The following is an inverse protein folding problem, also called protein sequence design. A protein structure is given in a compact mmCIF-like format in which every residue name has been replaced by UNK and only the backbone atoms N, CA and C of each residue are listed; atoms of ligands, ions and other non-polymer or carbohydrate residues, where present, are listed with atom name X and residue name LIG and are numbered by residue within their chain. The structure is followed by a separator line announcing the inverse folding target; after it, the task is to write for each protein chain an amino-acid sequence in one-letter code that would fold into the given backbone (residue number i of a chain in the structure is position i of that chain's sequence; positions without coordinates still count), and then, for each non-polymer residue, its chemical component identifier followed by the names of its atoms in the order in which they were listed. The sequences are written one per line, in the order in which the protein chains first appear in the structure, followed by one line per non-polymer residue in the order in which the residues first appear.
data_IF_889349091411
#
_entry.id   IF_889349091411
#
_cell.length_a   1.000
_cell.length_b   1.000
_cell.length_c   1.000
_cell.angle_alpha   90.00
_cell.angle_beta   90.00
_cell.angle_gamma   90.00
#
_symmetry.space_group_name_H-M   'P 1'
#
loop_
_entity.id
_entity.type
_entity.pdbx_description
1 polymer ?
#
# COMPACT_ATOMS: atom_id res chain seq x y z
N UNK A 1 -12.58 15.04 8.49
CA UNK A 1 -12.86 13.36 8.60
C UNK A 1 -11.70 12.72 8.32
N UNK A 2 -10.80 13.16 8.17
CA UNK A 2 -9.41 12.14 7.66
C UNK A 2 -9.12 12.14 8.87
N UNK A 3 -8.96 12.90 10.19
CA UNK A 3 -8.38 12.88 11.27
C UNK A 3 -9.38 11.25 12.14
N UNK A 4 -10.42 10.93 11.53
CA UNK A 4 -11.28 10.28 12.12
C UNK A 4 -10.81 8.41 11.50
N UNK A 5 -10.70 8.62 10.17
CA UNK A 5 -9.85 7.83 9.42
C UNK A 5 -8.73 7.16 9.78
N UNK A 6 -7.87 8.20 10.25
CA UNK A 6 -6.49 8.32 10.82
C UNK A 6 -6.09 7.61 11.95
N UNK A 7 -7.48 7.84 13.35
CA UNK A 7 -7.09 7.17 14.52
C UNK A 7 -8.04 5.93 14.40
N UNK A 8 -9.17 5.78 13.83
CA UNK A 8 -9.54 4.58 13.29
C UNK A 8 -8.56 3.50 12.94
N UNK A 9 -7.72 3.72 11.66
CA UNK A 9 -6.97 2.55 11.24
C UNK A 9 -5.09 2.76 12.56
N UNK A 10 -5.10 4.01 12.99
CA UNK A 10 -4.31 3.33 14.09
C UNK A 10 -4.25 2.41 15.19
N UNK A 11 -5.77 2.78 15.46
CA UNK A 11 -6.55 1.37 16.15
C UNK A 11 -6.88 0.19 16.09
N UNK A 12 -7.21 -0.01 14.74
CA UNK A 12 -7.48 -1.39 14.07
C UNK A 12 -6.64 -2.09 13.09
N UNK A 13 -6.01 -1.65 12.56
CA UNK A 13 -5.41 -2.40 11.16
C UNK A 13 -3.73 -2.36 11.58
N UNK A 14 -3.37 -2.06 12.67
CA UNK A 14 -1.75 -2.28 13.23
C UNK A 14 -1.79 -3.59 13.90
N UNK A 15 -3.08 -4.16 14.26
CA UNK A 15 -3.23 -5.18 15.38
C UNK A 15 -3.77 -6.32 14.52
N UNK A 16 -3.87 -6.25 13.35
CA UNK A 16 -3.97 -7.39 12.19
C UNK A 16 -2.82 -7.50 11.59
N UNK A 17 -2.10 -6.31 11.48
CA UNK A 17 -0.51 -6.75 10.34
C UNK A 17 0.61 -6.45 11.74
N UNK A 18 0.96 -6.75 12.98
CA UNK A 18 1.52 -6.37 14.10
C UNK A 18 3.02 -6.66 13.75
N UNK A 19 3.45 -7.49 12.59
CA UNK A 19 4.92 -7.66 12.13
C UNK A 19 4.66 -6.49 11.13
N UNK A 20 4.34 -5.57 10.33
CA UNK A 20 4.74 -5.03 9.48
C UNK A 20 4.48 -3.45 10.20
N UNK A 21 3.50 -2.91 10.81
CA UNK A 21 2.88 -2.04 11.48
C UNK A 21 3.24 -1.48 12.24
N UNK A 22 4.40 -1.75 12.91
CA UNK A 22 4.81 -1.33 14.88
C UNK A 22 4.75 0.16 14.74
N UNK A 23 3.30 0.56 15.80
CA UNK A 23 3.24 1.99 15.73
C UNK A 23 4.50 2.61 16.92
N UNK A 24 5.08 2.12 17.90
CA UNK A 24 5.74 2.20 18.23
C UNK A 24 6.96 3.22 17.68
N UNK A 25 7.72 2.52 16.42
CA UNK A 25 8.30 2.36 15.34
C UNK A 25 8.12 3.66 14.57
N UNK A 26 6.91 3.72 14.08
CA UNK A 26 6.51 4.61 13.16
C UNK A 26 6.72 5.85 12.50
N UNK A 27 7.50 6.65 11.75
CA UNK A 27 7.88 7.83 11.50
C UNK A 27 6.71 8.73 11.66
N UNK A 28 6.98 10.26 11.71
CA UNK A 28 6.19 11.06 12.19
C UNK A 28 4.72 11.30 10.58
N UNK A 29 3.68 11.00 11.11
CA UNK A 29 2.65 11.26 10.11
C UNK A 29 2.91 12.50 9.31
N UNK A 30 2.77 12.46 7.51
CA UNK A 30 2.65 13.74 7.42
C UNK A 30 1.21 14.26 6.76
N UNK A 31 0.31 14.82 7.07
CA UNK A 31 -0.90 15.58 6.90
C UNK A 31 -0.78 16.11 5.59
N UNK A 32 -2.02 15.96 4.60
CA UNK A 32 -2.08 16.92 3.66
C UNK A 32 -4.25 17.09 3.81
N UNK A 33 -4.14 17.40 2.85
CA UNK A 33 -5.69 18.81 2.81
C UNK A 33 -6.22 17.23 2.55
N UNK A 34 -6.14 16.26 1.85
CA UNK A 34 -7.06 15.36 1.40
C UNK A 34 -6.41 13.20 1.63
N UNK A 35 -5.39 13.52 2.20
CA UNK A 35 -4.50 12.32 2.48
C UNK A 35 -4.04 12.62 3.73
N UNK A 36 -3.46 11.08 4.65
CA UNK A 36 -1.99 11.10 5.59
C UNK A 36 -1.35 10.07 5.04
N UNK A 37 0.26 10.29 4.64
CA UNK A 37 1.08 9.44 4.68
C UNK A 37 1.58 9.23 5.81
N UNK A 38 2.00 7.62 6.13
CA UNK A 38 2.59 7.07 7.57
C UNK A 38 3.20 6.58 6.88
N UNK A 39 4.80 6.09 7.70
CA UNK A 39 6.15 4.84 7.20
C UNK A 39 6.31 4.39 8.45
N UNK A 40 6.07 3.17 8.39
CA UNK A 40 6.46 2.07 8.89
C UNK A 40 7.98 1.02 8.89
N UNK A 41 8.76 1.45 9.38
CA UNK A 41 10.33 0.66 9.07
C UNK A 41 10.16 -0.80 9.54
N UNK A 42 10.50 -1.29 9.42
CA UNK A 42 10.08 -2.85 9.96
C UNK A 42 11.08 -3.16 10.17
N UNK A 43 11.27 -4.10 12.05
CA UNK A 43 12.00 -4.36 12.55
C UNK A 43 12.93 -5.68 11.58
N UNK A 44 12.37 -6.46 10.89
CA UNK A 44 12.73 -7.37 10.07
C UNK A 44 12.74 -7.12 8.48
N UNK A 45 13.44 -7.77 8.17
CA UNK A 45 13.74 -7.87 6.14
C UNK A 45 12.79 -8.84 6.24
N UNK A 46 11.79 -8.30 4.66
CA UNK A 46 11.08 -9.24 3.97
C UNK A 46 10.80 -8.98 2.69
N UNK A 47 11.46 -10.47 2.10
CA UNK A 47 11.03 -10.48 0.58
C UNK A 47 9.69 -9.85 -0.05
N UNK A 48 9.56 -9.50 -1.09
CA UNK A 48 8.62 -8.66 -1.65
C UNK A 48 7.04 -9.01 -1.68
N UNK A 49 7.48 -10.31 -2.00
CA UNK A 49 6.30 -11.86 -1.71
C UNK A 49 5.93 -12.47 -0.81
N UNK A 50 6.90 -12.29 0.19
CA UNK A 50 6.29 -12.35 1.71
C UNK A 50 5.28 -11.34 2.42
N UNK A 51 5.88 -10.21 2.47
CA UNK A 51 4.53 -9.06 2.25
C UNK A 51 3.37 -8.63 1.72
N UNK A 52 3.49 -9.07 -0.04
CA UNK A 52 2.01 -9.50 -0.45
C UNK A 52 0.83 -10.47 0.35
N UNK A 53 2.10 -11.90 0.05
CA UNK A 53 0.89 -13.02 1.14
C UNK A 53 0.21 -12.22 2.55
N UNK A 54 1.21 -11.67 2.95
CA UNK A 54 0.34 -10.98 4.35
C UNK A 54 -1.02 -10.29 3.87
N UNK A 55 -0.50 -9.58 2.45
CA UNK A 55 -1.47 -8.45 2.89
C UNK A 55 -2.87 -8.91 2.58
N UNK A 56 -2.18 -10.42 1.79
CA UNK A 56 -3.49 -10.85 1.09
C UNK A 56 -4.23 -12.22 2.01
N UNK A 57 -3.74 -12.32 3.29
CA UNK A 57 -3.77 -13.64 3.83
C UNK A 57 -4.35 -13.16 5.13
N UNK A 58 -3.31 -11.87 5.77
CA UNK A 58 -4.53 -11.58 6.91
C UNK A 58 -5.01 -10.36 7.13
N UNK A 59 -5.41 -9.53 6.06
CA UNK A 59 -6.00 -8.43 5.90
C UNK A 59 -7.12 -8.36 4.69
N UNK A 60 -7.25 -9.26 3.89
CA UNK A 60 -7.56 -9.23 2.98
C UNK A 60 -7.55 -8.18 1.71
N UNK A 61 -6.53 -7.87 1.36
CA UNK A 61 -6.04 -6.53 1.05
C UNK A 61 -6.02 -6.94 -0.68
N UNK A 62 -7.00 -5.73 -1.65
CA UNK A 62 -7.10 -6.11 -3.04
C UNK A 62 -5.78 -5.69 -3.69
N UNK A 63 -4.86 -6.72 -4.43
CA UNK A 63 -3.48 -6.33 -4.67
C UNK A 63 -3.89 -5.58 -5.98
N UNK A 64 -3.33 -4.33 -5.81
CA UNK A 64 -3.12 -3.53 -7.25
C UNK A 64 -2.69 -3.98 -8.19
N UNK A 65 -1.36 -3.95 -8.03
CA UNK A 65 0.30 -4.40 -9.11
C UNK A 65 1.10 -5.55 -7.91
N UNK A 66 1.74 -5.99 -9.07
CA UNK A 66 3.41 -6.20 -8.51
C UNK A 66 4.15 -5.97 -9.83
N UNK A 67 5.34 -5.00 -9.28
CA UNK A 67 5.74 -3.65 -10.33
C UNK A 67 7.24 -4.63 -10.43
N UNK A 68 8.09 -4.83 -11.60
CA UNK A 68 9.75 -4.92 -11.79
C UNK A 68 9.97 -4.38 -12.19
N UNK A 69 10.48 -3.07 -12.01
CA UNK A 69 11.13 -2.23 -12.76
C UNK A 69 12.37 -2.86 -13.67
N UNK A 70 13.16 -3.81 -13.56
CA UNK A 70 14.21 -4.33 -14.79
C UNK A 70 14.91 -5.60 -14.21
N UNK A 71 14.27 -6.68 -15.11
CA UNK A 71 14.88 -7.82 -15.09
C UNK A 71 16.31 -8.49 -14.59
N UNK A 72 17.13 -7.03 -14.23
CA UNK A 72 18.82 -6.94 -14.19
C UNK A 72 18.96 -7.15 -12.24
N UNK A 73 17.71 -6.85 -11.29
CA UNK A 73 17.87 -7.01 -10.49
C UNK A 73 16.68 -6.81 -9.50
N UNK A 74 16.45 -7.11 -8.14
CA UNK A 74 15.09 -7.07 -7.33
C UNK A 74 15.23 -5.77 -6.70
N UNK A 75 15.75 -4.88 -6.89
CA UNK A 75 15.69 -3.93 -6.29
C UNK A 75 14.40 -3.13 -7.27
N UNK A 76 13.98 -2.14 -5.85
CA UNK A 76 12.95 -1.48 -6.69
C UNK A 76 11.07 -2.15 -7.27
N UNK A 77 11.35 -3.47 -6.95
CA UNK A 77 10.90 -3.98 -7.27
C UNK A 77 9.39 -4.00 -6.04
N UNK A 78 7.85 -3.59 -6.52
CA UNK A 78 6.72 -2.71 -5.75
C UNK A 78 5.87 -3.40 -5.98
N UNK A 79 5.26 -2.89 -4.90
CA UNK A 79 3.36 -3.59 -4.73
C UNK A 79 2.94 -2.70 -4.54
N UNK A 80 1.55 -2.47 -4.55
CA UNK A 80 0.77 -2.00 -3.94
C UNK A 80 -0.56 -2.33 -3.98
N UNK A 81 -0.97 -2.72 -2.86
CA UNK A 81 -2.22 -3.28 -2.18
C UNK A 81 -3.28 -2.09 -1.59
N UNK A 82 -4.85 -2.31 -1.87
CA UNK A 82 -5.51 -1.53 -1.04
C UNK A 82 -6.79 -1.71 -0.26
N UNK A 83 -7.36 -1.35 0.94
CA UNK A 83 -8.85 -1.46 1.46
C UNK A 83 -10.06 -1.78 0.64
N UNK A 84 -10.76 -2.79 0.50
CA UNK A 84 -11.93 -2.83 -0.05
C UNK A 84 -12.49 -1.41 0.22
N UNK A 85 -13.00 -1.20 -0.89
CA UNK A 85 -14.03 0.10 -1.17
C UNK A 85 -15.12 -0.19 -0.30
N UNK A 86 -15.85 -1.25 -0.45
CA UNK A 86 -17.30 -2.28 0.37
C UNK A 86 -16.93 -1.75 1.63
N UNK A 87 -16.43 -1.84 2.39
CA UNK A 87 -16.16 -1.66 3.88
C UNK A 87 -15.84 -0.21 4.53
N UNK A 88 -16.01 0.45 3.84
CA UNK A 88 -15.78 2.45 3.76
C UNK A 88 -14.28 2.34 4.76
N UNK A 89 -13.40 1.53 4.43
CA UNK A 89 -11.90 1.63 4.83
C UNK A 89 -11.04 2.51 3.48
N UNK A 90 -10.33 3.16 3.80
CA UNK A 90 -9.77 4.03 2.63
C UNK A 90 -8.29 4.12 2.86
N UNK A 91 -7.68 3.28 2.63
CA UNK A 91 -6.28 3.21 2.32
C UNK A 91 -5.86 2.29 1.50
N UNK A 92 -4.57 2.38 1.26
CA UNK A 92 -3.73 1.78 0.56
C UNK A 92 -1.74 1.73 1.21
N UNK A 93 -1.67 0.19 0.90
CA UNK A 93 -0.04 -0.10 0.98
C UNK A 93 0.92 -0.15 0.10
N UNK A 94 1.95 0.43 0.06
CA UNK A 94 2.74 0.17 -0.67
C UNK A 94 3.77 -0.56 0.00
N UNK A 95 4.53 -1.92 -0.50
CA UNK A 95 6.49 -2.03 -0.67
C UNK A 95 7.16 -2.01 -1.44
N UNK A 96 8.22 -1.73 -1.03
CA UNK A 96 9.46 -1.89 -2.44
C UNK A 96 10.22 -2.25 -1.45
N UNK A 97 11.17 -3.31 -2.81
CA UNK A 97 12.17 -3.74 -2.25
C UNK A 97 13.70 -2.43 -2.70
N UNK A 98 14.21 -2.32 -0.72
CA UNK A 98 15.77 -1.42 -0.91
C UNK A 98 16.64 -2.00 -1.54
N UNK A 99 17.72 -1.27 -1.41
CA UNK A 99 19.25 -1.16 -2.02
C UNK A 99 19.60 -3.22 -0.98
N UNK A 100 19.14 -3.38 -0.21
CA UNK A 100 19.69 -4.11 0.42
C UNK A 100 19.27 -5.59 0.09
N UNK A 101 18.28 -5.53 -1.43
CA UNK A 101 17.29 -6.35 -1.89
C UNK A 101 15.72 -7.22 -1.10
N UNK A 102 15.88 -6.65 0.36
CA UNK A 102 14.71 -6.82 0.94
C UNK A 102 13.85 -5.62 0.96
N UNK A 103 12.15 -5.86 1.72
CA UNK A 103 11.47 -4.79 1.84
C UNK A 103 12.03 -4.40 3.58
N UNK A 104 12.22 -3.41 3.85
CA UNK A 104 12.80 -2.48 5.33
C UNK A 104 11.51 -1.39 5.69
N UNK A 105 10.71 -1.34 4.77
CA UNK A 105 9.63 -0.44 4.96
C UNK A 105 8.14 -0.33 4.53
N UNK A 106 7.21 -0.36 5.13
CA UNK A 106 5.58 -0.06 4.98
C UNK A 106 5.32 1.36 4.73
N UNK A 107 4.90 2.07 3.57
CA UNK A 107 3.89 3.25 3.56
C UNK A 107 3.22 2.90 3.18
N UNK A 108 1.94 3.55 4.25
CA UNK A 108 0.51 3.28 3.94
C UNK A 108 0.00 4.93 3.69
N UNK A 109 -0.97 5.52 3.20
CA UNK A 109 -1.80 6.01 2.61
C UNK A 109 -3.41 6.08 3.19
N UNK A 110 -3.36 7.32 3.46
CA UNK A 110 -5.26 6.84 4.23
C UNK A 110 -5.63 7.95 3.51
N UNK A 111 -7.12 7.74 2.81
CA UNK A 111 -7.68 9.39 2.32
C UNK A 111 -8.85 9.52 3.13
N UNK A 112 -9.10 10.94 2.90
CA UNK A 112 -10.30 11.10 2.74
C UNK A 112 -11.95 10.50 2.49
N UNK A 113 -11.35 10.51 1.16
CA UNK A 113 -12.28 9.89 0.55
C UNK A 113 -12.51 8.62 -0.48
N UNK A 114 -13.19 7.61 -0.88
CA UNK A 114 -13.16 6.58 -2.06
C UNK A 114 -13.07 7.71 -3.11
N UNK A 115 -13.30 8.38 -3.85
CA UNK A 115 -12.85 8.99 -4.76
C UNK A 115 -11.41 9.66 -5.12
N UNK A 116 -10.65 10.05 -3.91
CA UNK A 116 -9.19 10.48 -4.15
C UNK A 116 -8.64 9.09 -3.75
N UNK A 117 -8.88 8.30 -2.96
CA UNK A 117 -8.58 6.90 -2.99
C UNK A 117 -8.48 6.04 -4.82
N UNK A 118 -9.73 6.41 -4.96
CA UNK A 118 -9.68 5.82 -6.71
C UNK A 118 -8.52 6.39 -7.57
N UNK A 119 -9.00 7.48 -7.36
CA UNK A 119 -7.98 8.84 -8.13
C UNK A 119 -5.87 8.62 -8.12
N UNK A 120 -6.03 8.56 -6.71
CA UNK A 120 -4.27 8.05 -6.43
C UNK A 120 -4.08 6.56 -7.14
N UNK A 121 -5.03 5.82 -6.72
CA UNK A 121 -5.15 4.18 -7.06
C UNK A 121 -4.83 4.19 -8.54
N UNK A 122 -5.63 5.04 -9.45
CA UNK A 122 -5.55 4.85 -10.79
C UNK A 122 -4.35 5.69 -11.31
N UNK A 123 -3.65 6.60 -10.71
CA UNK A 123 -3.12 7.81 -10.95
C UNK A 123 -1.21 6.62 -10.79
N UNK A 124 -1.19 6.26 -9.57
CA UNK A 124 -0.27 5.43 -9.50
C UNK A 124 0.04 4.21 -10.34
N UNK A 125 -1.04 3.28 -10.88
CA UNK A 125 -0.79 2.56 -12.02
C UNK A 125 -0.50 2.62 -13.33
N UNK A 126 -0.93 4.22 -13.50
CA UNK A 126 -0.42 4.56 -14.31
C UNK A 126 1.24 5.01 -14.53
N UNK A 127 1.55 5.25 -13.52
CA UNK A 127 3.26 6.20 -13.26
C UNK A 127 3.54 4.67 -13.80
N UNK A 128 3.50 3.54 -12.93
CA UNK A 128 4.52 2.54 -12.96
C UNK A 128 4.33 1.85 -14.28
N UNK A 129 3.45 1.90 -15.40
CA UNK A 129 3.20 1.68 -16.48
C UNK A 129 4.56 2.32 -17.20
N UNK A 130 4.52 3.28 -16.73
CA UNK A 130 5.95 4.08 -17.64
C UNK A 130 7.20 3.53 -17.79
N UNK A 131 7.64 2.63 -16.75
CA UNK A 131 8.69 1.94 -16.49
C UNK A 131 8.92 0.40 -16.23
N UNK A 132 9.85 -0.21 -16.56
CA UNK A 132 9.71 -1.53 -16.20
C UNK A 132 8.38 -2.30 -17.06
N UNK A 133 7.98 -3.31 -16.06
CA UNK A 133 6.75 -4.25 -16.70
C UNK A 133 5.88 -4.81 -15.29
N UNK A 134 4.66 -5.28 -15.20
CA UNK A 134 4.60 -5.88 -14.23
C UNK A 134 4.22 -7.54 -14.11
N UNK A 135 4.63 -8.09 -12.84
CA UNK A 135 4.07 -9.44 -12.48
C UNK A 135 2.62 -9.81 -12.73
N UNK A 136 1.62 -8.65 -12.10
CA UNK A 136 0.66 -8.54 -12.03
C UNK A 136 0.01 -7.08 -12.06
N UNK A 137 -1.07 -7.02 -12.00
CA UNK A 137 -2.07 -5.97 -12.13
C UNK A 137 -3.28 -6.14 -12.57
N UNK A 138 -4.03 -4.91 -11.80
CA UNK A 138 -5.43 -5.42 -12.30
C UNK A 138 -5.34 -4.03 -13.77
N UNK A 139 -6.71 -4.53 -14.11
CA UNK A 139 -7.25 -3.44 -15.56
C UNK A 139 -7.75 -1.86 -14.52
N UNK A 140 -7.80 -1.20 -15.47
CA UNK A 140 -8.57 0.03 -15.36
C UNK A 140 -9.98 0.04 -14.81
N UNK A 141 -10.56 -1.35 -16.03
CA UNK A 141 -12.07 -1.25 -15.88
C UNK A 141 -12.52 -2.69 -14.37
N UNK A 142 -11.78 -3.03 -14.14
CA UNK A 142 -11.89 -3.87 -12.91
C UNK A 142 -11.80 -2.93 -11.66
N UNK A 143 -10.34 -1.94 -11.62
CA UNK A 143 -10.54 -1.52 -10.17
C UNK A 143 -11.74 -0.60 -10.52
N UNK A 144 -11.75 -0.05 -11.57
CA UNK A 144 -13.15 1.57 -11.39
C UNK A 144 -14.60 0.38 -10.74
N UNK A 145 -14.61 -0.56 -11.23
CA UNK A 145 -15.80 -1.03 -10.87
C UNK A 145 -16.02 -1.51 -9.47
N UNK A 146 -14.92 -1.22 -8.65
CA UNK A 146 -14.76 -1.99 -7.05
C UNK A 146 -15.38 -0.32 -6.52
N UNK A 147 -15.45 0.47 -6.65
CA UNK A 147 -15.34 1.89 -6.77
C UNK A 147 -17.11 2.67 -6.56
N UNK A 148 -17.73 1.73 -7.20
CA UNK A 148 -19.41 1.77 -7.71
C UNK A 148 -20.33 1.53 -6.74
#
# INVERSE_FOLDING_TARGET
MLQLFYDDFLSFVPLQLPQLLDVTTMEQPQFYDDYVLLSFPLADSYDLEEVMDIFEDDMELITLYHHIPSSATTFGSSTCAYSNPAFGQMFKMNARVSDTGKVDRIDVTIYESLEFMCSDICLDLKLHKKTGHFKYRKTKEELLAEFI
#
